data_IF_175240740924
#
_entry.id   IF_175240740924
#
_cell.length_a   1.000
_cell.length_b   1.000
_cell.length_c   1.000
_cell.angle_alpha   90.00
_cell.angle_beta   90.00
_cell.angle_gamma   90.00
#
_symmetry.space_group_name_H-M   'P 1'
#
loop_
_entity.id
_entity.type
_entity.pdbx_description
1 polymer ?
#
# COMPACT_ATOMS: atom_id res chain seq x y z
N UNK A 1 1.66 -19.14 14.70
CA UNK A 1 2.22 -17.70 14.60
C UNK A 1 1.70 -17.19 13.14
N UNK A 2 1.12 -15.86 13.28
CA UNK A 2 0.86 -15.02 12.39
C UNK A 2 1.61 -14.44 11.27
N UNK A 3 1.50 -14.91 9.75
CA UNK A 3 2.68 -14.35 9.32
C UNK A 3 2.64 -13.02 8.84
N UNK A 4 3.86 -12.54 9.06
CA UNK A 4 3.99 -10.62 8.87
C UNK A 4 2.81 -10.64 7.29
N UNK A 5 1.72 -9.60 7.27
CA UNK A 5 1.19 -9.37 5.97
C UNK A 5 2.27 -8.37 5.58
N UNK A 6 3.21 -8.15 6.05
CA UNK A 6 4.00 -6.61 5.37
C UNK A 6 5.47 -7.69 4.88
N UNK A 7 6.02 -6.66 3.90
CA UNK A 7 7.41 -6.98 3.58
C UNK A 7 8.39 -6.74 4.32
N UNK A 8 9.36 -7.50 4.23
CA UNK A 8 10.67 -7.17 5.05
C UNK A 8 11.55 -6.24 4.41
N UNK A 9 12.25 -5.09 4.83
CA UNK A 9 13.41 -4.47 3.53
C UNK A 9 14.69 -5.19 4.63
N UNK A 10 15.78 -4.88 4.04
CA UNK A 10 17.15 -5.37 3.84
C UNK A 10 17.63 -5.09 5.34
N UNK A 11 17.20 -4.17 5.73
CA UNK A 11 17.90 -3.62 7.44
C UNK A 11 16.18 -4.11 8.48
N UNK A 12 15.46 -5.25 8.18
CA UNK A 12 15.22 -6.05 8.73
C UNK A 12 13.33 -5.16 9.06
N UNK A 13 13.33 -3.77 8.92
CA UNK A 13 12.01 -3.04 9.34
C UNK A 13 10.96 -3.51 8.58
N UNK A 14 9.94 -3.03 8.78
CA UNK A 14 8.50 -3.61 7.91
C UNK A 14 7.99 -2.47 6.61
N UNK A 15 7.82 -2.52 5.29
CA UNK A 15 7.52 -2.23 4.08
C UNK A 15 5.85 -1.88 4.22
N UNK A 16 5.47 -0.21 4.20
CA UNK A 16 3.58 -0.46 4.26
C UNK A 16 4.31 0.28 2.83
N UNK A 17 2.95 0.30 2.17
CA UNK A 17 2.95 0.54 0.60
C UNK A 17 1.04 0.58 1.00
N UNK A 18 1.21 2.20 1.17
CA UNK A 18 -0.39 3.13 0.59
C UNK A 18 -0.42 3.24 -0.32
N UNK A 19 -1.04 2.28 -1.02
CA UNK A 19 -1.63 1.99 -2.17
C UNK A 19 -2.58 2.90 -2.83
N UNK A 20 -2.81 4.24 -3.40
CA UNK A 20 -3.73 4.68 -4.19
C UNK A 20 -3.88 5.06 -5.11
N UNK A 21 -5.20 4.46 -5.37
CA UNK A 21 -5.96 4.07 -6.71
C UNK A 21 -5.68 4.23 -7.84
N UNK A 22 -5.62 3.94 -8.99
CA UNK A 22 -4.99 4.53 -9.90
C UNK A 22 -3.37 5.06 -10.18
N UNK A 23 -2.69 4.86 -9.40
CA UNK A 23 -1.58 5.03 -9.56
C UNK A 23 -0.17 4.36 -9.75
N UNK A 24 -0.60 3.35 -10.53
CA UNK A 24 0.29 2.10 -11.10
C UNK A 24 0.76 1.46 -9.85
N UNK A 25 0.08 1.52 -8.65
CA UNK A 25 0.21 0.85 -7.37
C UNK A 25 0.62 -0.91 -7.60
N UNK A 26 -0.09 -1.55 -8.92
CA UNK A 26 0.02 -2.67 -9.61
C UNK A 26 1.27 -2.74 -9.77
N UNK A 27 1.88 -2.26 -10.68
CA UNK A 27 3.29 -2.34 -11.14
C UNK A 27 4.49 -2.17 -10.14
N UNK A 28 4.05 -1.06 -8.73
CA UNK A 28 4.96 -1.02 -7.42
C UNK A 28 4.63 -2.62 -7.13
N UNK A 29 3.66 -3.05 -6.62
CA UNK A 29 3.52 -4.64 -5.74
C UNK A 29 4.55 -5.44 -6.36
N UNK A 30 4.57 -5.89 -8.19
CA UNK A 30 5.12 -6.65 -8.85
C UNK A 30 6.58 -6.41 -8.34
N UNK A 31 7.05 -4.93 -8.45
CA UNK A 31 8.96 -4.44 -8.03
C UNK A 31 9.23 -5.09 -6.88
N UNK A 32 8.36 -4.57 -6.04
CA UNK A 32 8.81 -4.63 -4.38
C UNK A 32 8.24 -5.90 -4.06
N UNK A 33 7.83 -6.65 -4.38
CA UNK A 33 7.71 -8.27 -3.71
C UNK A 33 6.46 -8.04 -2.72
N UNK A 34 5.33 -7.24 -2.69
CA UNK A 34 4.16 -7.39 -2.08
C UNK A 34 3.47 -8.39 -1.69
N UNK A 35 3.54 -8.89 -0.75
CA UNK A 35 2.36 -10.09 -0.56
C UNK A 35 1.15 -9.72 -0.84
N UNK A 36 0.81 -10.97 -1.54
CA UNK A 36 -0.58 -10.80 -2.25
C UNK A 36 -1.35 -11.65 -1.39
N UNK A 37 -2.18 -10.54 -0.50
CA UNK A 37 -3.48 -10.87 0.09
C UNK A 37 -5.01 -10.83 -0.75
N UNK A 38 -5.62 -10.97 -0.19
CA UNK A 38 -7.17 -11.11 -0.97
C UNK A 38 -7.58 -9.71 -1.17
N UNK A 39 -7.74 -9.64 -2.50
CA UNK A 39 -7.69 -7.80 -2.77
C UNK A 39 -8.86 -7.02 -2.42
N UNK A 40 -9.21 -7.18 -1.27
CA UNK A 40 -10.23 -6.40 -0.91
C UNK A 40 -9.60 -6.00 0.11
N UNK A 41 -8.50 -6.40 1.15
CA UNK A 41 -8.30 -6.14 2.60
C UNK A 41 -6.87 -5.82 2.36
N UNK A 42 -6.10 -5.18 1.54
CA UNK A 42 -5.01 -4.69 1.71
C UNK A 42 -4.68 -3.26 1.11
N UNK A 43 -5.54 -3.66 -0.47
CA UNK A 43 -4.84 -2.99 -1.20
C UNK A 43 -5.24 -1.39 -1.66
N UNK A 44 -5.85 -0.93 -0.59
CA UNK A 44 -6.04 0.52 -0.56
C UNK A 44 -6.88 1.01 0.40
N UNK A 45 -6.23 0.97 1.79
CA UNK A 45 -5.80 1.16 3.38
C UNK A 45 -5.25 2.81 3.23
N UNK A 46 -6.21 3.52 3.97
CA UNK A 46 -4.91 4.46 4.24
C UNK A 46 -3.73 4.89 4.99
N UNK A 47 -2.90 5.39 5.25
CA UNK A 47 -2.01 5.46 6.65
C UNK A 47 -2.70 5.45 7.63
N UNK A 48 -3.93 6.20 8.04
CA UNK A 48 -5.04 6.07 9.22
C UNK A 48 -5.02 4.89 9.49
N UNK A 49 -5.68 4.33 8.39
CA UNK A 49 -6.45 2.90 8.50
C UNK A 49 -5.15 1.63 9.14
N UNK A 50 -3.74 1.78 8.17
CA UNK A 50 -2.82 1.00 9.00
C UNK A 50 -2.10 1.13 10.40
N UNK A 51 -1.93 2.34 10.64
CA UNK A 51 -1.76 2.55 12.11
C UNK A 51 -2.79 2.28 13.00
N UNK A 52 -4.18 2.52 12.79
CA UNK A 52 -4.71 1.49 13.83
C UNK A 52 -4.75 0.17 13.53
N UNK A 53 -4.67 -0.29 12.51
CA UNK A 53 -4.11 -1.94 12.46
C UNK A 53 -3.01 -2.38 13.59
N UNK A 54 -1.90 -1.98 12.88
CA UNK A 54 -0.57 -2.32 13.71
C UNK A 54 -0.65 -1.62 14.54
N UNK A 55 -1.28 -0.58 15.58
CA UNK A 55 -0.51 0.64 16.32
C UNK A 55 0.39 1.14 16.22
N UNK A 56 0.45 2.58 16.68
CA UNK A 56 1.37 3.45 16.54
C UNK A 56 2.44 3.42 16.58
N UNK A 57 3.19 2.45 17.62
CA UNK A 57 4.38 1.89 17.80
C UNK A 57 5.35 1.23 16.29
N UNK A 58 4.30 -0.02 16.04
CA UNK A 58 5.09 -0.16 14.90
C UNK A 58 4.91 0.10 13.75
N UNK A 59 4.25 1.18 13.42
CA UNK A 59 3.50 1.82 12.25
C UNK A 59 5.01 2.59 12.58
N UNK A 60 5.24 3.35 13.28
CA UNK A 60 5.70 4.60 13.28
C UNK A 60 7.44 3.72 13.27
N UNK A 61 7.69 2.52 13.45
CA UNK A 61 8.79 2.09 13.23
C UNK A 61 9.07 1.00 12.20
N UNK A 62 8.24 1.36 10.88
CA UNK A 62 8.31 0.88 9.56
C UNK A 62 8.19 1.86 8.50
N UNK A 63 8.91 1.53 7.52
CA UNK A 63 8.91 2.27 6.46
C UNK A 63 7.61 2.27 5.80
N UNK A 64 6.84 3.65 5.54
CA UNK A 64 5.64 3.85 4.83
C UNK A 64 5.91 4.40 3.43
N UNK A 65 5.85 4.31 2.58
CA UNK A 65 5.30 4.92 1.05
C UNK A 65 4.20 5.06 0.71
N UNK A 66 3.98 6.09 -0.23
CA UNK A 66 3.21 6.39 -1.11
C UNK A 66 3.42 6.97 -2.42
N UNK A 67 2.74 6.23 -3.63
CA UNK A 67 3.10 7.52 -5.19
C UNK A 67 1.54 7.77 -5.42
N UNK A 68 2.28 8.93 -5.80
CA UNK A 68 0.80 10.01 -6.01
C UNK A 68 0.59 10.34 -7.56
N UNK A 69 -0.38 11.17 -8.31
CA UNK A 69 -0.58 11.40 -9.59
C UNK A 69 -1.10 12.69 -9.89
N UNK A 70 -1.21 13.28 -10.72
CA UNK A 70 -1.71 14.61 -10.74
C UNK A 70 -3.09 13.88 -10.71
N UNK A 71 -3.78 15.10 -10.21
CA UNK A 71 -5.25 14.74 -9.77
C UNK A 71 -6.27 14.60 -11.16
N UNK A 72 -6.50 15.52 -11.98
CA UNK A 72 -6.83 15.17 -13.01
C UNK A 72 -6.65 14.13 -13.61
N UNK A 73 -5.70 13.26 -14.16
CA UNK A 73 -5.08 12.67 -14.74
C UNK A 73 -5.48 10.86 -13.32
N UNK A 74 -5.41 11.10 -12.21
CA UNK A 74 -5.89 9.90 -11.47
C UNK A 74 -7.62 10.14 -11.97
N UNK A 75 -8.24 10.95 -11.69
CA UNK A 75 -9.36 10.97 -11.71
C UNK A 75 -10.14 10.24 -13.41
N UNK A 76 -9.55 10.76 -14.61
CA UNK A 76 -9.40 10.70 -15.54
C UNK A 76 -9.37 8.91 -15.86
N UNK A 77 -8.03 8.34 -15.18
CA UNK A 77 -8.37 6.88 -15.17
C UNK A 77 -9.15 6.28 -14.61
N UNK A 78 -9.62 6.70 -13.26
CA UNK A 78 -10.53 6.29 -12.68
C UNK A 78 -11.81 6.32 -13.40
N UNK A 79 -12.62 7.22 -14.21
CA UNK A 79 -13.35 7.00 -14.96
C UNK A 79 -13.38 5.71 -15.77
N UNK A 80 -12.48 5.72 -16.46
CA UNK A 80 -11.63 5.17 -17.78
C UNK A 80 -12.42 3.72 -17.66
N UNK A 81 -11.85 3.55 -16.12
CA UNK A 81 -11.67 2.12 -15.40
C UNK A 81 -13.18 1.50 -15.00
N UNK A 82 -14.30 1.96 -14.57
CA UNK A 82 -15.35 2.03 -14.27
C UNK A 82 -16.34 2.43 -15.83
N UNK A 83 -15.99 2.18 -16.58
CA UNK A 83 -16.84 2.58 -17.91
C UNK A 83 -16.51 1.47 -18.39
#
# INVERSE_FOLDING_TARGET
MAQSLLTKTNDGRELIHIHIPKNAGMSIWEVVDLPKGTPQDITHRTAYIWRQKLGPERYDAAYSFAVVRHPCDRLLSAWSYFR
#
